data_IF_696704827404
#
_entry.id   IF_696704827404
#
_cell.length_a   1.000
_cell.length_b   1.000
_cell.length_c   1.000
_cell.angle_alpha   90.00
_cell.angle_beta   90.00
_cell.angle_gamma   90.00
#
_symmetry.space_group_name_H-M   'P 1'
#
loop_
_entity.id
_entity.type
_entity.pdbx_description
1 polymer ?
#
# COMPACT_ATOMS: atom_id res chain seq x y z
N UNK A 1 -4.15 -20.67 -1.38
CA UNK A 1 -4.56 -19.86 -0.50
C UNK A 1 -4.98 -18.41 -0.35
N UNK A 2 -3.09 -18.18 0.29
CA UNK A 2 -3.42 -16.66 0.65
C UNK A 2 -3.29 -15.94 -0.64
N UNK A 3 -2.57 -16.45 -1.85
CA UNK A 3 -2.31 -15.61 -3.27
C UNK A 3 -3.63 -15.55 -3.84
N UNK A 4 -4.48 -16.56 -3.52
CA UNK A 4 -6.06 -16.43 -3.71
C UNK A 4 -7.09 -15.43 -3.55
N UNK A 5 -6.49 -15.56 -2.10
CA UNK A 5 -7.27 -14.05 -1.42
C UNK A 5 -6.95 -12.86 -1.79
N UNK A 6 -6.10 -12.78 -2.11
CA UNK A 6 -5.81 -11.30 -2.82
C UNK A 6 -6.18 -10.87 -4.09
N UNK A 7 -5.73 -11.62 -5.10
CA UNK A 7 -7.20 -11.64 -6.29
C UNK A 7 -8.38 -11.67 -6.16
N UNK A 8 -8.88 -12.30 -5.65
CA UNK A 8 -10.32 -12.23 -5.11
C UNK A 8 -10.97 -11.25 -4.28
N UNK A 9 -10.27 -10.60 -3.33
CA UNK A 9 -10.30 -9.19 -2.59
C UNK A 9 -10.54 -8.01 -4.10
N UNK A 10 -9.70 -8.45 -5.20
CA UNK A 10 -9.59 -6.90 -5.89
C UNK A 10 -10.82 -7.51 -7.30
N UNK A 11 -10.92 -8.58 -7.01
CA UNK A 11 -12.52 -8.83 -8.45
C UNK A 11 -14.01 -9.06 -7.78
N UNK A 12 -14.76 -8.32 -9.08
CA UNK A 12 -16.25 -8.97 -8.71
C UNK A 12 -16.64 -9.92 -9.25
N UNK A 13 -17.38 -11.18 -8.30
CA UNK A 13 -17.91 -12.60 -8.54
C UNK A 13 -19.06 -12.26 -10.06
N UNK A 14 -18.57 -12.77 -10.83
CA UNK A 14 -19.82 -12.50 -12.27
C UNK A 14 -20.58 -13.39 -12.23
N UNK A 15 -20.11 -14.26 -12.35
CA UNK A 15 -21.02 -16.35 -12.24
C UNK A 15 -20.41 -16.83 -11.37
N UNK A 16 -21.02 -17.97 -10.81
CA UNK A 16 -20.57 -19.37 -10.32
C UNK A 16 -19.06 -19.61 -10.57
N UNK A 17 -18.15 -19.57 -9.32
CA UNK A 17 -16.86 -19.36 -9.83
C UNK A 17 -16.26 -18.38 -11.05
N UNK A 18 -16.55 -17.45 -11.46
CA UNK A 18 -16.47 -16.34 -11.93
C UNK A 18 -16.15 -15.38 -11.62
N UNK A 19 -14.85 -14.83 -11.56
CA UNK A 19 -14.76 -13.61 -10.97
C UNK A 19 -14.03 -12.46 -12.08
N UNK A 20 -14.30 -11.27 -12.07
CA UNK A 20 -13.57 -10.20 -12.66
C UNK A 20 -12.73 -8.98 -12.19
N UNK A 21 -11.31 -9.65 -12.53
CA UNK A 21 -10.37 -8.00 -11.95
C UNK A 21 -11.13 -6.76 -12.37
N UNK A 22 -11.13 -5.98 -10.85
CA UNK A 22 -11.88 -4.55 -11.02
C UNK A 22 -11.00 -3.65 -11.79
N UNK A 23 -11.09 -3.06 -12.83
CA UNK A 23 -10.77 -2.41 -13.71
C UNK A 23 -10.33 -0.82 -13.69
N UNK A 24 -11.26 -0.10 -12.13
CA UNK A 24 -10.22 1.10 -12.22
C UNK A 24 -9.67 1.32 -10.65
N UNK A 25 -8.55 1.74 -10.88
CA UNK A 25 -7.30 1.51 -10.12
C UNK A 25 -7.48 2.39 -8.77
N UNK A 26 -8.46 3.58 -8.81
CA UNK A 26 -8.90 3.96 -7.15
C UNK A 26 -9.82 2.93 -6.61
N UNK A 27 -10.80 2.08 -7.52
CA UNK A 27 -11.54 1.37 -6.75
C UNK A 27 -10.62 -0.01 -6.28
N UNK A 28 -9.61 -0.25 -6.42
CA UNK A 28 -8.42 -1.41 -6.41
C UNK A 28 -8.23 -0.78 -5.27
N UNK A 29 -7.21 0.83 -5.32
CA UNK A 29 -7.17 1.23 -3.92
C UNK A 29 -7.77 1.21 -2.92
N UNK A 30 -9.20 1.39 -3.13
CA UNK A 30 -10.16 1.45 -1.73
C UNK A 30 -10.25 0.18 -1.34
N UNK A 31 -10.40 -0.88 -2.17
CA UNK A 31 -10.24 -1.62 -1.53
C UNK A 31 -9.47 -2.48 -0.80
N UNK A 32 -7.87 -1.98 -1.70
CA UNK A 32 -6.70 -1.82 -0.84
C UNK A 32 -6.64 -1.91 0.44
N UNK A 33 -6.66 -0.89 0.81
CA UNK A 33 -7.28 0.29 1.81
C UNK A 33 -8.24 -0.53 2.86
N UNK A 34 -9.05 -0.66 2.54
CA UNK A 34 -9.72 -1.32 3.37
C UNK A 34 -9.13 -2.75 3.82
N UNK A 35 -8.79 -3.25 2.89
CA UNK A 35 -8.34 -4.67 3.67
C UNK A 35 -7.33 -4.55 4.72
N UNK A 36 -6.56 -3.40 4.38
CA UNK A 36 -5.08 -3.13 5.58
C UNK A 36 -6.13 -2.63 6.79
N UNK A 37 -6.92 -1.66 6.79
CA UNK A 37 -7.86 -1.40 7.50
C UNK A 37 -8.53 -2.44 8.36
N UNK A 38 -8.95 -3.47 8.02
CA UNK A 38 -9.38 -4.64 8.07
C UNK A 38 -8.79 -5.73 8.99
N UNK A 39 -7.38 -5.42 8.18
CA UNK A 39 -6.34 -6.29 9.07
C UNK A 39 -5.95 -5.81 10.66
N UNK A 40 -6.10 -4.43 10.20
CA UNK A 40 -5.47 -3.94 11.57
C UNK A 40 -6.56 -4.42 12.92
N UNK A 41 -7.61 -3.81 12.27
CA UNK A 41 -9.07 -3.92 13.11
C UNK A 41 -9.78 -5.57 13.49
N UNK A 42 -8.97 -6.28 13.30
CA UNK A 42 -9.05 -7.56 13.20
C UNK A 42 -10.76 -7.61 12.86
N UNK A 43 -10.96 -7.29 11.55
CA UNK A 43 -12.63 -7.53 10.99
C UNK A 43 -12.33 -8.16 9.81
N UNK A 44 -11.00 -8.92 9.27
CA UNK A 44 -10.32 -9.86 8.35
C UNK A 44 -10.48 -11.13 8.72
N UNK A 45 -11.24 -11.63 7.37
CA UNK A 45 -11.04 -13.37 7.79
C UNK A 45 -9.77 -13.83 8.46
N UNK A 46 -10.16 -14.34 9.17
CA UNK A 46 -9.02 -15.44 10.51
C UNK A 46 -8.85 -14.15 11.83
N UNK A 47 -9.41 -13.26 11.22
CA UNK A 47 -9.04 -11.81 12.33
C UNK A 47 -9.66 -12.51 14.11
N UNK A 48 -8.59 -11.95 14.68
CA UNK A 48 -8.92 -11.84 16.39
C UNK A 48 -8.85 -10.71 17.11
N UNK A 49 -10.09 -10.46 17.66
CA UNK A 49 -10.31 -8.96 18.31
C UNK A 49 -9.19 -8.43 19.21
N UNK A 50 -8.77 -9.84 20.31
CA UNK A 50 -7.94 -9.59 21.39
C UNK A 50 -6.67 -9.04 20.90
N UNK A 51 -6.59 -9.37 19.46
CA UNK A 51 -5.38 -9.08 18.85
C UNK A 51 -5.02 -7.76 18.58
N UNK A 52 -6.08 -6.77 18.46
CA UNK A 52 -6.25 -5.50 18.09
C UNK A 52 -5.04 -4.93 18.13
N UNK A 53 -4.35 -4.59 16.48
CA UNK A 53 -3.74 -3.48 16.11
C UNK A 53 -1.82 -4.25 16.19
N UNK A 54 -1.72 -6.04 16.03
CA UNK A 54 -0.89 -6.29 15.87
C UNK A 54 -0.05 -6.09 14.45
N UNK A 55 -0.95 -6.02 13.33
CA UNK A 55 -0.89 -5.28 12.07
C UNK A 55 -0.76 -4.17 12.35
N UNK A 56 0.40 -3.16 12.57
CA UNK A 56 0.39 -2.02 12.99
C UNK A 56 0.80 -0.79 11.67
N UNK A 57 2.14 -1.57 10.79
CA UNK A 57 1.76 -1.35 9.16
C UNK A 57 0.15 -1.38 9.00
N UNK A 58 -0.10 -2.12 8.60
CA UNK A 58 -1.75 -1.96 7.85
C UNK A 58 -2.66 -1.33 8.26
N UNK A 59 -2.44 -0.32 9.45
CA UNK A 59 -3.29 0.84 9.44
C UNK A 59 -3.06 1.87 8.65
N UNK A 60 -1.44 2.13 8.50
CA UNK A 60 -0.67 3.01 8.12
C UNK A 60 -0.87 3.37 6.71
N UNK A 61 -0.58 1.45 6.17
CA UNK A 61 -0.84 1.58 4.54
C UNK A 61 -2.54 1.37 4.46
N UNK A 62 -3.43 1.57 4.82
CA UNK A 62 -4.58 2.15 4.90
C UNK A 62 -5.12 3.38 4.41
N UNK A 63 -3.94 4.43 5.00
CA UNK A 63 -4.45 5.59 5.19
C UNK A 63 -3.42 5.83 3.52
N UNK A 64 -2.36 5.48 3.37
CA UNK A 64 -1.21 5.57 2.11
C UNK A 64 -1.95 5.06 0.65
N UNK A 65 -2.70 3.77 0.91
CA UNK A 65 -3.53 3.36 0.08
C UNK A 65 -4.84 3.93 -0.38
N UNK A 66 -5.21 4.86 0.81
CA UNK A 66 -6.62 5.96 0.51
C UNK A 66 -6.20 6.58 -0.41
N UNK A 67 -4.98 7.35 0.07
CA UNK A 67 -4.31 8.79 -0.68
C UNK A 67 -3.89 7.81 -1.96
N UNK A 68 -3.59 7.15 -2.16
CA UNK A 68 -3.48 6.78 -3.57
C UNK A 68 -4.85 6.56 -4.49
N UNK A 69 -5.62 5.88 -3.70
CA UNK A 69 -7.17 6.01 -4.29
C UNK A 69 -7.84 7.50 -4.99
N UNK A 70 -7.51 8.70 -4.05
CA UNK A 70 -7.31 9.98 -3.93
C UNK A 70 -7.30 10.37 -5.10
N UNK A 71 -5.93 10.12 -5.05
CA UNK A 71 -4.94 10.67 -6.05
C UNK A 71 -5.14 10.24 -7.69
N UNK A 72 -5.67 8.98 -7.90
CA UNK A 72 -6.19 8.11 -8.85
C UNK A 72 -7.78 8.55 -9.45
N UNK A 73 -8.42 8.94 -8.32
CA UNK A 73 -9.73 9.59 -8.75
C UNK A 73 -9.64 11.34 -8.48
N UNK A 74 -8.51 11.68 -9.10
CA UNK A 74 -8.57 13.23 -8.43
C UNK A 74 -7.94 13.89 -10.37
N UNK A 75 -8.87 14.89 -10.37
CA UNK A 75 -9.15 15.88 -11.78
C UNK A 75 -7.76 16.13 -12.24
N UNK A 76 -6.61 16.12 -11.35
CA UNK A 76 -5.42 16.30 -11.57
C UNK A 76 -4.69 15.40 -12.66
N UNK A 77 -4.61 14.34 -12.51
CA UNK A 77 -4.23 12.74 -13.12
C UNK A 77 -5.81 12.85 -14.39
N UNK A 78 -6.29 13.39 -14.17
CA UNK A 78 -7.69 13.37 -15.44
C UNK A 78 -6.18 13.99 -16.82
N UNK A 79 -6.19 15.65 -15.78
CA UNK A 79 -5.61 16.94 -16.91
C UNK A 79 -3.70 16.43 -17.19
N UNK A 80 -3.13 15.64 -16.31
CA UNK A 80 -1.90 14.75 -16.64
C UNK A 80 -1.88 14.09 -17.80
N UNK A 81 -2.97 13.14 -17.74
CA UNK A 81 -3.65 12.44 -19.18
C UNK A 81 -3.31 13.57 -20.65
N UNK A 82 -4.20 14.81 -20.67
CA UNK A 82 -4.03 15.12 -21.80
C UNK A 82 -2.54 16.07 -22.02
N UNK A 83 -1.78 15.64 -21.31
CA UNK A 83 -0.27 16.49 -21.63
C UNK A 83 0.76 14.89 -21.88
N UNK A 84 0.33 13.75 -22.11
CA UNK A 84 1.01 12.73 -22.55
C UNK A 84 1.44 11.88 -21.08
N UNK A 85 1.20 12.30 -20.09
CA UNK A 85 1.89 11.66 -18.39
C UNK A 85 0.97 10.16 -18.35
N UNK A 86 0.70 9.28 -19.62
CA UNK A 86 0.30 7.95 -19.39
C UNK A 86 0.48 6.93 -18.41
N UNK A 87 1.69 7.18 -17.76
CA UNK A 87 2.80 6.14 -17.01
C UNK A 87 2.64 6.45 -15.52
N UNK A 88 2.52 6.91 -14.77
CA UNK A 88 1.94 7.13 -13.70
C UNK A 88 0.72 6.98 -13.27
N UNK A 89 -0.32 6.82 -13.76
CA UNK A 89 -1.57 6.14 -13.43
C UNK A 89 -1.44 4.48 -13.46
N UNK A 90 -0.62 4.54 -14.67
CA UNK A 90 -0.36 2.70 -14.81
C UNK A 90 0.70 2.16 -13.68
N UNK A 91 1.80 2.83 -13.37
CA UNK A 91 3.26 2.76 -12.23
C UNK A 91 2.09 2.32 -10.96
N UNK A 92 1.51 3.55 -10.61
CA UNK A 92 0.56 3.53 -9.17
C UNK A 92 -0.32 2.07 -9.19
N UNK A 93 -1.07 1.91 -10.31
CA UNK A 93 -1.67 1.37 -10.16
C UNK A 93 -1.22 -0.56 -10.13
N UNK A 94 -0.30 -0.53 -10.80
CA UNK A 94 0.68 -1.62 -11.10
C UNK A 94 1.26 -1.84 -9.53
N UNK A 95 2.12 -0.95 -8.76
CA UNK A 95 2.88 -0.79 -7.35
C UNK A 95 1.85 -1.37 -6.63
N UNK A 96 0.59 -0.62 -6.84
CA UNK A 96 -0.38 -0.90 -5.72
C UNK A 96 -1.12 -2.21 -5.68
N UNK A 97 -0.81 -3.05 -7.06
CA UNK A 97 -1.52 -4.05 -6.94
C UNK A 97 -0.19 -4.70 -6.58
N UNK A 98 0.47 -5.41 -7.48
CA UNK A 98 1.81 -6.33 -6.89
C UNK A 98 1.98 -6.29 -5.00
N UNK A 99 2.29 -4.85 -4.94
CA UNK A 99 2.60 -5.30 -3.66
C UNK A 99 1.40 -5.23 -2.40
N UNK A 100 0.21 -5.09 -2.59
CA UNK A 100 -0.82 -5.65 -2.09
C UNK A 100 -1.28 -7.47 -2.20
N UNK A 101 -0.48 -7.72 -3.52
CA UNK A 101 -0.26 -9.46 -4.06
C UNK A 101 0.70 -9.90 -3.14
N UNK A 102 1.67 -9.05 -2.52
CA UNK A 102 2.76 -9.69 -1.72
C UNK A 102 2.28 -9.65 -0.22
N UNK A 103 2.33 -8.54 0.38
CA UNK A 103 2.02 -7.99 2.03
C UNK A 103 0.61 -8.60 2.41
N UNK A 104 -0.86 -8.56 1.70
CA UNK A 104 -1.81 -8.89 2.61
C UNK A 104 -1.43 -10.79 2.85
N UNK A 105 -1.26 -11.43 1.21
CA UNK A 105 -1.02 -12.74 1.13
C UNK A 105 -0.12 -13.28 2.55
N UNK A 106 1.00 -13.02 3.08
CA UNK A 106 1.44 -13.31 3.74
C UNK A 106 0.47 -13.27 5.62
N UNK A 107 -0.17 -11.70 6.00
CA UNK A 107 -0.85 -11.57 6.76
C UNK A 107 -2.71 -12.07 7.09
N UNK A 108 -3.16 -12.59 5.79
CA UNK A 108 -4.18 -13.75 5.74
C UNK A 108 -3.27 -15.03 5.98
N UNK A 109 -2.11 -15.07 5.61
CA UNK A 109 -1.95 -16.62 5.95
C UNK A 109 -1.56 -16.83 6.97
N UNK A 110 -0.94 -15.65 8.25
CA UNK A 110 -0.85 -15.61 9.81
C UNK A 110 -2.26 -15.84 10.20
N UNK A 111 -3.11 -14.90 9.36
CA UNK A 111 -4.83 -14.96 10.41
C UNK A 111 -5.51 -16.15 10.54
N UNK A 112 -4.72 -16.97 9.00
CA UNK A 112 -6.03 -18.17 9.00
C UNK A 112 -5.14 -19.66 9.29
N UNK A 113 -4.51 -19.51 9.39
CA UNK A 113 -3.38 -20.54 9.56
C UNK A 113 -1.75 -20.25 10.39
N UNK A 114 -1.73 -19.75 12.18
CA UNK A 114 -0.63 -19.30 12.60
C UNK A 114 0.46 -20.22 12.94
N UNK A 115 0.08 -21.55 12.74
CA UNK A 115 0.82 -22.92 12.54
C UNK A 115 1.97 -22.93 11.79
N UNK A 116 1.57 -22.16 10.87
CA UNK A 116 2.69 -21.82 9.38
C UNK A 116 3.44 -21.23 9.92
N UNK A 117 3.62 -20.17 10.59
CA UNK A 117 4.51 -19.10 11.21
C UNK A 117 5.41 -19.66 12.49
N UNK A 118 4.95 -20.94 13.31
CA UNK A 118 5.66 -21.07 13.80
C UNK A 118 7.47 -21.79 13.63
N UNK A 119 8.20 -21.74 14.62
CA UNK A 119 10.18 -22.42 14.42
C UNK A 119 10.37 -21.60 13.32
N UNK A 120 10.34 -20.21 13.24
CA UNK A 120 10.74 -18.91 12.14
C UNK A 120 10.25 -19.29 10.83
N UNK A 121 8.91 -19.44 10.84
CA UNK A 121 8.39 -18.78 9.47
C UNK A 121 8.34 -19.93 8.72
N UNK A 122 8.30 -21.17 9.34
CA UNK A 122 8.94 -21.84 7.51
C UNK A 122 8.40 -22.27 6.67
N UNK A 123 7.01 -21.54 6.40
CA UNK A 123 6.02 -21.56 5.24
C UNK A 123 6.53 -20.74 4.67
N UNK A 124 6.54 -19.06 4.95
CA UNK A 124 6.97 -18.14 4.81
C UNK A 124 8.18 -18.05 4.22
N UNK A 125 9.17 -18.76 4.66
CA UNK A 125 10.45 -18.88 3.96
C UNK A 125 10.18 -19.73 2.80
N UNK A 126 9.42 -20.34 2.51
CA UNK A 126 9.29 -21.30 1.13
C UNK A 126 8.18 -20.49 -0.32
N UNK A 127 7.62 -19.57 0.16
CA UNK A 127 6.51 -18.53 -0.11
C UNK A 127 7.35 -18.24 -1.99
N UNK A 128 7.14 -18.63 -2.84
CA UNK A 128 7.60 -18.32 -4.05
C UNK A 128 6.86 -18.52 -5.26
N UNK A 129 6.34 -17.63 -6.39
CA UNK A 129 5.28 -17.64 -7.25
C UNK A 129 5.41 -18.75 -8.17
N UNK A 130 6.54 -19.31 -8.61
CA UNK A 130 6.50 -20.52 -9.33
C UNK A 130 6.36 -21.62 -8.24
N UNK A 131 6.05 -21.88 -7.32
CA UNK A 131 5.61 -22.66 -6.42
C UNK A 131 4.47 -22.61 -5.85
N UNK A 132 3.40 -21.90 -6.23
CA UNK A 132 1.86 -21.99 -6.24
C UNK A 132 1.37 -23.37 -6.72
N UNK A 133 0.32 -23.50 -6.06
CA UNK A 133 -0.71 -24.86 -6.75
C UNK A 133 -1.51 -23.90 -8.44
N UNK A 134 -1.52 -25.20 -9.10
CA UNK A 134 -1.13 -24.86 -10.82
C UNK A 134 -2.72 -24.23 -10.73
N UNK A 135 -3.48 -23.66 -10.78
CA UNK A 135 -4.54 -23.16 -10.49
C UNK A 135 -4.39 -21.58 -10.34
N UNK A 136 -3.72 -21.60 -8.50
CA UNK A 136 -3.41 -20.23 -8.72
C UNK A 136 -2.56 -19.47 -8.88
N UNK A 137 -1.26 -20.14 -9.54
CA UNK A 137 0.05 -19.64 -10.55
C UNK A 137 -0.55 -19.50 -11.55
N UNK A 138 -1.52 -20.07 -12.44
CA UNK A 138 -1.83 -19.44 -13.84
C UNK A 138 -2.93 -18.22 -13.73
N UNK A 139 -3.66 -18.34 -12.69
CA UNK A 139 -4.34 -17.22 -12.52
C UNK A 139 -3.14 -15.68 -11.92
N UNK A 140 -2.46 -16.30 -11.37
CA UNK A 140 -1.35 -15.14 -10.54
C UNK A 140 -0.62 -14.45 -12.11
N UNK A 141 0.13 -15.42 -12.80
CA UNK A 141 0.61 -14.93 -13.75
C UNK A 141 -0.12 -14.42 -15.31
N UNK A 142 -1.34 -14.71 -15.16
CA UNK A 142 -2.62 -14.17 -15.82
C UNK A 142 -2.93 -12.72 -15.54
N UNK A 143 -2.55 -12.50 -14.36
CA UNK A 143 -2.69 -10.78 -13.68
C UNK A 143 -2.57 -9.59 -14.40
N UNK A 144 -2.90 -8.54 -14.76
CA UNK A 144 -2.12 -7.17 -15.44
C UNK A 144 -0.54 -7.11 -14.85
N UNK A 145 0.40 -6.79 -15.94
CA UNK A 145 1.50 -6.52 -15.68
C UNK A 145 2.87 -7.67 -14.96
N UNK A 146 1.93 -9.00 -14.89
CA UNK A 146 3.05 -10.26 -14.13
C UNK A 146 4.25 -10.06 -14.39
N UNK A 147 3.99 -10.40 -16.04
CA UNK A 147 5.29 -10.82 -16.50
C UNK A 147 6.66 -9.95 -16.52
N UNK A 148 5.95 -8.59 -16.34
CA UNK A 148 7.00 -7.32 -15.61
C UNK A 148 7.48 -7.13 -14.21
N UNK A 149 6.23 -7.65 -13.36
CA UNK A 149 6.24 -7.24 -12.11
C UNK A 149 6.84 -8.59 -11.04
N UNK A 150 6.22 -9.89 -11.44
CA UNK A 150 6.81 -10.94 -10.93
C UNK A 150 8.32 -11.28 -10.43
N UNK A 151 9.09 -11.16 -11.49
CA UNK A 151 10.11 -10.92 -11.60
C UNK A 151 11.35 -10.55 -11.05
N UNK A 152 10.56 -8.93 -10.99
CA UNK A 152 11.61 -8.23 -10.58
C UNK A 152 11.30 -7.87 -8.64
N UNK A 153 10.17 -8.01 -8.31
CA UNK A 153 9.86 -8.68 -6.93
C UNK A 153 10.38 -9.86 -6.51
N UNK A 154 11.04 -10.41 -6.88
CA UNK A 154 11.77 -11.53 -6.34
C UNK A 154 10.87 -12.87 -6.42
N UNK A 155 9.91 -12.68 -7.43
CA UNK A 155 8.78 -13.55 -6.91
C UNK A 155 7.75 -13.79 -6.26
N UNK A 156 7.83 -13.18 -5.12
CA UNK A 156 7.34 -12.72 -3.64
C UNK A 156 8.16 -13.39 -2.84
N UNK A 157 9.80 -14.27 -3.17
CA UNK A 157 10.19 -14.81 -2.24
C UNK A 157 10.60 -13.46 -0.74
N UNK A 158 10.20 -14.14 0.67
CA UNK A 158 10.51 -13.34 1.65
C UNK A 158 11.69 -12.71 1.56
N UNK A 159 11.83 -11.32 2.31
CA UNK A 159 12.70 -10.49 2.30
C UNK A 159 13.31 -10.84 3.93
N UNK A 160 14.57 -10.36 4.38
CA UNK A 160 14.80 -10.53 6.05
C UNK A 160 13.97 -9.73 6.91
N UNK A 161 13.05 -8.45 6.17
CA UNK A 161 12.67 -7.07 6.74
C UNK A 161 11.46 -8.05 6.83
N UNK A 162 10.26 -8.64 5.83
CA UNK A 162 9.17 -9.62 6.00
C UNK A 162 8.77 -10.62 7.18
N UNK A 163 10.05 -11.43 7.57
CA UNK A 163 10.21 -12.15 8.62
C UNK A 163 10.61 -11.24 9.35
N UNK A 164 11.21 -10.50 9.47
CA UNK A 164 11.85 -9.52 10.98
C UNK A 164 9.82 -8.98 11.67
N UNK A 165 9.29 -8.18 10.18
CA UNK A 165 8.01 -7.67 10.99
C UNK A 165 7.10 -8.92 11.16
N UNK A 166 7.01 -10.32 10.96
CA UNK A 166 6.37 -11.15 11.49
C UNK A 166 6.74 -11.59 13.18
N UNK A 167 8.10 -11.73 13.22
CA UNK A 167 8.25 -11.86 14.25
C UNK A 167 8.16 -10.70 15.01
N UNK A 168 8.08 -9.26 15.12
CA UNK A 168 7.56 -8.52 15.79
C UNK A 168 6.03 -8.91 16.49
N UNK A 169 5.27 -9.07 14.90
CA UNK A 169 3.82 -9.71 15.15
C UNK A 169 4.08 -10.85 16.83
N UNK A 170 4.42 -11.50 16.69
CA UNK A 170 4.53 -12.51 17.82
C UNK A 170 4.73 -11.73 19.09
N UNK A 171 5.95 -11.02 19.02
CA UNK A 171 6.34 -9.77 20.37
C UNK A 171 5.56 -8.78 20.68
N UNK A 172 4.54 -8.33 19.71
CA UNK A 172 2.92 -7.78 20.33
C UNK A 172 2.31 -8.03 20.45
N UNK A 173 1.78 -9.58 20.01
CA UNK A 173 1.04 -10.33 20.49
C UNK A 173 1.13 -10.71 22.40
N UNK A 174 2.29 -11.05 22.33
CA UNK A 174 3.06 -11.84 23.79
C UNK A 174 2.94 -10.53 25.03
N UNK A 175 3.40 -9.11 24.37
CA UNK A 175 3.38 -8.12 25.15
C UNK A 175 2.02 -7.28 25.66
N UNK A 176 2.45 -7.58 27.34
CA UNK A 176 1.09 -7.64 28.38
C UNK A 176 1.52 -5.41 28.81
N UNK A 177 2.70 -5.06 28.42
CA UNK A 177 2.73 -3.69 29.11
C UNK A 177 2.27 -2.94 27.64
N UNK A 178 1.18 -2.00 27.51
CA UNK A 178 0.69 -1.10 26.85
C UNK A 178 2.16 -0.25 26.13
N UNK A 179 3.08 0.22 27.08
CA UNK A 179 4.18 1.45 26.38
C UNK A 179 4.82 0.78 25.53
N UNK A 180 5.64 -0.95 26.64
CA UNK A 180 6.66 -1.56 25.26
C UNK A 180 5.55 -1.96 23.91
N UNK A 181 4.35 -2.56 24.13
CA UNK A 181 3.50 -3.02 23.06
C UNK A 181 3.31 -2.00 21.78
N UNK A 182 3.31 -0.78 22.12
CA UNK A 182 3.76 0.64 21.37
C UNK A 182 4.57 0.74 20.41
N UNK A 183 5.77 0.97 21.46
CA UNK A 183 6.86 0.82 20.66
C UNK A 183 7.42 -0.20 19.71
N UNK A 184 7.11 -1.52 20.38
CA UNK A 184 6.88 -2.42 19.26
C UNK A 184 6.30 -2.75 17.94
N UNK A 185 4.94 -2.15 17.73
CA UNK A 185 4.44 -1.44 16.89
C UNK A 185 5.01 -0.78 15.83
N UNK A 186 5.91 0.39 16.67
CA UNK A 186 6.57 1.33 15.44
C UNK A 186 7.48 0.57 14.96
N UNK A 187 8.29 -0.24 15.48
CA UNK A 187 9.14 -0.98 15.05
C UNK A 187 8.48 -2.03 13.74
N UNK A 188 7.69 -3.03 14.27
CA UNK A 188 6.96 -3.51 13.27
C UNK A 188 6.62 -2.61 12.19
N UNK A 189 5.89 -1.50 11.93
CA UNK A 189 5.50 -0.55 11.03
C UNK A 189 6.60 -0.39 10.17
N UNK A 190 7.71 0.47 10.45
CA UNK A 190 9.20 0.93 10.10
C UNK A 190 9.72 -0.44 9.15
N UNK A 191 9.86 -1.64 10.25
CA UNK A 191 10.40 -2.71 8.90
C UNK A 191 9.55 -3.09 8.27
N UNK A 192 7.75 -3.57 7.88
CA UNK A 192 7.58 -3.60 6.86
C UNK A 192 7.54 -2.48 5.75
N UNK A 193 7.39 -1.19 6.57
CA UNK A 193 7.95 -0.46 5.45
C UNK A 193 8.87 -0.47 4.51
N UNK A 194 10.40 -0.46 5.36
CA UNK A 194 11.53 -1.33 4.80
C UNK A 194 11.27 -2.20 3.57
N UNK A 195 10.56 -3.28 3.84
CA UNK A 195 10.31 -4.40 2.75
C UNK A 195 9.47 -3.88 1.83
N UNK A 196 8.48 -3.20 2.00
CA UNK A 196 7.37 -2.62 0.95
C UNK A 196 8.52 -1.49 -0.02
N UNK A 197 9.31 -0.39 0.58
CA UNK A 197 9.66 0.18 -0.17
C UNK A 197 10.72 0.59 -0.58
N UNK A 198 11.76 -0.88 -0.29
CA UNK A 198 13.12 -1.63 -0.79
C UNK A 198 12.82 -2.54 -1.99
N UNK A 199 11.98 -3.92 -1.14
CA UNK A 199 12.10 -5.06 -2.24
C UNK A 199 11.10 -5.08 -2.86
N UNK A 200 10.19 -4.20 -2.93
CA UNK A 200 9.15 -4.43 -3.87
C UNK A 200 8.94 -2.61 -4.82
N UNK A 201 8.75 -1.62 -3.95
CA UNK A 201 8.69 -0.53 -4.54
C UNK A 201 9.28 0.00 -5.29
N UNK A 202 10.84 -0.32 -4.83
CA UNK A 202 12.39 0.47 -5.53
C UNK A 202 12.32 -0.43 -6.68
N UNK A 203 12.31 -1.68 -6.65
CA UNK A 203 12.76 -2.62 -8.14
C UNK A 203 11.30 -2.37 -9.11
N UNK A 204 10.23 -1.98 -8.55
CA UNK A 204 8.86 -1.86 -9.54
C UNK A 204 8.91 -0.69 -9.97
N UNK A 205 8.69 0.39 -9.09
CA UNK A 205 8.36 1.63 -9.47
C UNK A 205 9.45 2.69 -9.93
N UNK A 206 10.59 2.95 -8.69
CA UNK A 206 11.48 3.88 -8.78
C UNK A 206 12.34 3.60 -9.20
N UNK A 207 13.08 2.66 -9.41
CA UNK A 207 14.17 2.43 -10.40
C UNK A 207 13.43 2.06 -12.15
N UNK A 208 12.45 2.04 -12.09
CA UNK A 208 12.16 2.75 -13.81
C UNK A 208 12.15 3.57 -14.23
N UNK A 209 13.08 3.65 -15.60
CA UNK A 209 13.39 5.28 -15.60
C UNK A 209 11.95 6.13 -16.47
N UNK A 210 11.29 5.48 -16.53
CA UNK A 210 9.80 6.20 -17.40
C UNK A 210 9.34 7.40 -16.12
N UNK A 211 9.32 6.23 -14.54
CA UNK A 211 9.19 6.81 -13.84
C UNK A 211 9.69 8.19 -13.37
N UNK A 212 10.98 7.57 -12.74
CA UNK A 212 12.38 8.50 -12.73
C UNK A 212 12.44 9.44 -13.61
N UNK A 213 12.13 9.54 -14.44
CA UNK A 213 12.22 11.09 -15.47
C UNK A 213 11.02 11.53 -15.00
N UNK A 214 9.87 11.25 -14.89
CA UNK A 214 8.54 11.90 -14.67
C UNK A 214 9.17 12.44 -13.43
N UNK A 215 9.53 11.67 -12.25
CA UNK A 215 9.35 12.64 -10.98
C UNK A 215 10.56 13.55 -11.35
N UNK A 216 11.67 13.74 -11.93
CA UNK A 216 12.77 13.93 -12.31
C UNK A 216 12.02 16.02 -12.99
N UNK A 217 11.15 15.35 -13.90
CA UNK A 217 10.43 16.04 -14.88
C UNK A 217 9.53 17.32 -14.04
N UNK A 218 8.38 16.35 -12.90
CA UNK A 218 8.38 17.23 -11.45
C UNK A 218 8.76 18.47 -10.91
N UNK A 219 9.96 17.95 -10.33
CA UNK A 219 11.33 18.86 -9.51
C UNK A 219 12.09 19.28 -10.55
N UNK A 220 11.39 20.41 -11.83
CA UNK A 220 11.62 21.31 -12.25
C UNK A 220 12.44 21.23 -13.26
N UNK A 221 13.29 20.41 -13.49
CA UNK A 221 14.91 20.20 -14.96
C UNK A 221 13.53 20.50 -16.41
N UNK A 222 12.97 19.38 -16.32
CA UNK A 222 12.15 19.47 -17.68
C UNK A 222 11.06 20.30 -18.00
N UNK A 223 11.31 21.65 -17.27
CA UNK A 223 9.58 22.16 -16.74
C UNK A 223 10.59 23.78 -17.35
N UNK A 224 11.45 23.65 -17.36
CA UNK A 224 12.47 25.28 -17.47
C UNK A 224 12.70 25.53 -19.00
N UNK A 225 12.10 25.18 -19.93
CA UNK A 225 12.05 25.05 -21.11
C UNK A 225 10.33 25.54 -21.41
N UNK A 226 9.63 25.33 -20.67
CA UNK A 226 7.85 25.66 -20.76
C UNK A 226 7.51 27.26 -20.24
N UNK A 227 6.54 27.92 -21.03
CA UNK A 227 6.56 29.29 -20.79
C UNK A 227 6.03 29.38 -19.31
N UNK A 228 6.38 30.72 -18.92
CA UNK A 228 5.88 31.05 -17.17
C UNK A 228 4.34 30.25 -16.59
N UNK A 229 3.61 30.62 -17.68
CA UNK A 229 1.87 30.30 -17.89
C UNK A 229 1.83 28.50 -17.09
N UNK A 230 2.54 27.86 -18.80
CA UNK A 230 2.74 26.40 -18.68
C UNK A 230 3.66 25.65 -17.03
N UNK A 231 4.31 26.19 -16.67
CA UNK A 231 5.19 25.56 -15.83
C UNK A 231 4.16 25.89 -14.38
N UNK A 232 3.36 27.58 -13.98
CA UNK A 232 2.34 27.64 -13.07
C UNK A 232 1.21 26.50 -13.39
N UNK A 233 0.85 26.27 -14.35
CA UNK A 233 0.05 25.01 -13.88
C UNK A 233 -0.02 23.96 -13.99
N UNK A 234 1.79 23.22 -14.49
CA UNK A 234 2.16 22.24 -14.25
C UNK A 234 2.57 21.89 -12.83
N UNK A 235 2.76 23.07 -11.88
CA UNK A 235 2.81 23.37 -10.68
C UNK A 235 1.81 23.12 -9.74
N UNK A 236 0.56 23.40 -10.14
CA UNK A 236 -0.93 23.64 -9.78
C UNK A 236 -1.42 22.02 -9.91
N UNK A 237 -1.37 21.31 -11.11
CA UNK A 237 -1.77 20.22 -11.56
C UNK A 237 -0.79 19.06 -10.71
N UNK A 238 0.52 18.74 -10.14
CA UNK A 238 1.62 17.98 -9.46
C UNK A 238 0.64 18.18 -8.62
N UNK A 239 0.17 16.60 -8.30
CA UNK A 239 0.10 16.43 -7.02
C UNK A 239 1.11 16.74 -5.75
N UNK A 240 1.10 17.76 -4.65
CA UNK A 240 1.40 17.40 -3.74
C UNK A 240 1.59 15.61 -2.95
N UNK A 241 2.88 15.36 -2.93
CA UNK A 241 3.01 14.08 -1.87
C UNK A 241 2.65 14.11 -0.50
N UNK A 242 1.43 14.13 0.00
CA UNK A 242 0.81 13.76 1.53
C UNK A 242 0.32 12.37 1.70
N UNK A 243 0.48 12.07 3.28
CA UNK A 243 -0.48 10.98 3.95
C UNK A 243 -1.34 12.04 4.85
N UNK A 244 -2.51 11.91 4.03
CA UNK A 244 -3.61 12.38 5.26
C UNK A 244 -4.42 11.46 6.49
N UNK A 245 -3.97 11.11 7.39
CA UNK A 245 -4.83 10.65 8.20
C UNK A 245 -6.45 10.49 9.06
N UNK A 246 -7.08 10.77 7.47
CA UNK A 246 -8.22 10.56 7.45
C UNK A 246 -9.04 9.93 6.07
N UNK A 247 -10.46 9.51 6.41
CA UNK A 247 -10.57 8.70 5.17
C UNK A 247 -11.14 9.76 3.86
N UNK A 248 -10.99 10.81 4.48
CA UNK A 248 -11.39 12.43 3.45
C UNK A 248 -10.29 12.02 2.32
N UNK A 249 -10.38 12.80 1.07
CA UNK A 249 -9.19 12.95 0.22
C UNK A 249 -7.94 14.22 0.42
N UNK A 250 -8.71 15.31 1.18
CA UNK A 250 -8.42 16.10 2.12
C UNK A 250 -9.03 16.59 3.08
N UNK A 251 -7.72 17.65 3.98
CA UNK A 251 -7.93 18.16 5.21
C UNK A 251 -7.41 19.20 5.57
N UNK A 252 -7.66 20.42 5.57
CA UNK A 252 -7.09 21.52 6.08
C UNK A 252 -6.19 21.67 7.65
N UNK A 253 -6.84 20.47 8.42
CA UNK A 253 -6.44 20.11 9.79
C UNK A 253 -4.56 19.75 9.43
N UNK A 254 -3.48 20.32 9.90
CA UNK A 254 -2.30 20.27 9.44
C UNK A 254 -1.84 18.75 10.52
N UNK A 255 -2.28 18.85 11.72
CA UNK A 255 -1.89 17.67 12.31
C UNK A 255 -2.34 16.52 12.23
N UNK A 256 -3.28 16.40 11.15
CA UNK A 256 -3.38 15.27 10.59
C UNK A 256 -3.49 14.44 9.27
N UNK A 257 -1.83 15.16 9.17
CA UNK A 257 -1.21 15.36 7.79
C UNK A 257 0.34 15.20 7.70
N UNK A 258 0.69 14.46 7.07
CA UNK A 258 2.37 14.45 6.98
C UNK A 258 2.57 14.76 5.36
N UNK A 259 3.16 16.27 5.08
CA UNK A 259 3.37 16.66 3.64
C UNK A 259 4.67 16.33 3.65
N UNK A 260 4.77 15.87 2.36
CA UNK A 260 6.45 15.61 1.83
C UNK A 260 7.32 17.03 1.71
N UNK A 261 8.50 17.23 2.08
CA UNK A 261 9.02 18.57 2.26
C UNK A 261 9.77 18.77 0.97
N UNK A 262 9.89 20.32 0.30
CA UNK A 262 9.89 21.00 -0.75
C UNK A 262 11.25 19.80 -1.83
N UNK A 263 12.50 19.33 -1.05
CA UNK A 263 13.88 18.76 -1.70
C UNK A 263 13.06 17.05 -1.70
N UNK A 264 12.58 16.55 -1.44
CA UNK A 264 11.78 15.36 -1.52
C UNK A 264 11.97 14.29 -2.80
N UNK A 265 13.41 13.54 -2.81
CA UNK A 265 13.31 12.72 -4.10
C UNK A 265 13.49 11.80 -4.01
N UNK A 266 11.48 11.26 -4.45
CA UNK A 266 11.14 10.10 -4.13
C UNK A 266 11.80 9.06 -4.39
N UNK A 267 12.39 9.24 -5.56
CA UNK A 267 13.37 7.58 -6.32
C UNK A 267 14.57 7.36 -5.65
N UNK A 268 15.12 8.32 -4.85
CA UNK A 268 15.82 7.88 -3.58
C UNK A 268 15.85 7.15 -2.54
N UNK A 269 15.88 6.21 -1.99
CA UNK A 269 15.68 5.09 -1.14
C UNK A 269 16.18 6.08 0.33
N UNK A 270 17.15 6.98 0.63
CA UNK A 270 17.35 7.58 2.09
C UNK A 270 16.17 9.11 2.12
N UNK A 271 15.81 9.64 0.91
CA UNK A 271 15.11 10.68 0.93
C UNK A 271 13.27 10.22 1.34
N UNK A 272 13.19 9.47 0.25
CA UNK A 272 12.55 8.64 0.61
C UNK A 272 11.86 8.21 2.07
N UNK A 273 12.66 7.41 2.31
CA UNK A 273 12.51 6.44 3.84
C UNK A 273 12.58 7.26 4.86
N UNK A 274 13.39 8.38 4.74
CA UNK A 274 13.10 9.55 5.63
C UNK A 274 12.09 10.43 5.97
N UNK A 275 11.50 10.54 4.97
CA UNK A 275 10.34 10.97 5.21
C UNK A 275 8.96 10.40 5.25
N UNK A 276 9.06 8.66 4.78
CA UNK A 276 7.99 7.37 5.71
C UNK A 276 8.63 7.64 7.05
N UNK A 277 9.89 7.81 7.92
CA UNK A 277 9.90 7.74 8.77
C UNK A 277 8.83 8.77 9.92
N UNK A 278 9.27 9.95 9.34
CA UNK A 278 8.71 11.61 9.87
C UNK A 278 6.80 11.14 10.03
N UNK A 279 6.75 10.21 8.83
CA UNK A 279 5.08 9.80 8.67
C UNK A 279 4.49 9.18 9.38
N UNK A 280 5.49 8.33 9.75
CA UNK A 280 5.48 7.07 10.72
C UNK A 280 5.02 7.58 12.71
N UNK A 281 6.03 8.61 12.41
CA UNK A 281 6.13 8.84 13.73
C UNK A 281 5.45 9.59 14.07
N UNK A 282 4.46 10.90 13.20
CA UNK A 282 2.75 11.28 13.21
C UNK A 282 2.16 10.47 13.57
N UNK A 283 2.14 9.28 12.54
CA UNK A 283 0.91 8.69 12.82
C UNK A 283 0.96 7.92 14.25
N UNK A 284 2.41 7.90 14.73
CA UNK A 284 2.35 6.79 16.00
C UNK A 284 1.51 7.77 17.20
N UNK A 285 2.00 9.36 17.12
CA UNK A 285 1.94 10.28 17.74
C UNK A 285 0.25 9.98 17.89
N UNK A 286 -0.59 10.51 16.59
CA UNK A 286 -1.66 10.21 16.73
C UNK A 286 -2.33 8.85 17.20
N UNK A 287 -2.06 7.89 16.99
CA UNK A 287 -2.91 6.70 17.66
C UNK A 287 -2.41 6.26 18.90
N UNK A 288 -1.67 7.42 19.35
CA UNK A 288 -1.28 7.53 20.68
C UNK A 288 -2.25 8.75 21.66
N UNK A 289 -2.56 9.65 21.04
CA UNK A 289 -2.93 10.89 21.39
C UNK A 289 -4.73 11.00 20.96
N UNK A 290 -4.94 10.69 19.95
CA UNK A 290 -6.21 10.61 18.96
C UNK A 290 -6.70 9.14 18.78
N UNK A 291 -6.52 8.10 19.11
CA UNK A 291 -6.93 6.92 19.21
C UNK A 291 -8.27 6.28 18.47
N UNK A 292 -9.65 6.95 19.45
CA UNK A 292 -10.64 6.71 19.47
C UNK A 292 -11.06 7.13 17.76
N UNK A 293 -10.19 8.32 17.72
CA UNK A 293 -10.57 9.04 16.02
C UNK A 293 -10.06 8.18 14.85
N UNK A 294 -8.55 8.10 15.24
CA UNK A 294 -7.89 7.30 13.75
C UNK A 294 -8.32 5.32 13.85
N UNK A 295 -9.24 5.04 14.95
CA UNK A 295 -9.74 3.85 14.98
C UNK A 295 -11.08 4.13 13.93
N UNK A 296 -11.85 5.51 14.22
CA UNK A 296 -13.08 5.56 13.40
C UNK A 296 -12.46 5.89 12.30
N UNK A 297 -12.01 6.23 11.62
CA UNK A 297 -11.03 6.45 10.26
C UNK A 297 -10.63 5.33 9.74
N UNK A 298 -10.10 4.57 10.37
CA UNK A 298 -9.97 3.15 9.78
C UNK A 298 -10.97 2.18 9.96
N UNK A 299 -12.30 2.22 10.46
CA UNK A 299 -13.29 1.78 10.44
C UNK A 299 -14.25 2.21 9.27
N UNK A 300 -14.04 3.32 8.63
CA UNK A 300 -14.42 4.45 7.67
C UNK A 300 -14.23 3.51 6.35
N UNK A 301 -13.20 2.94 6.16
CA UNK A 301 -11.66 2.96 5.47
C UNK A 301 -12.13 1.49 4.84
N UNK A 302 -12.65 0.88 6.10
CA UNK A 302 -12.35 -0.69 6.46
C UNK A 302 -13.88 -0.83 5.49
N UNK A 303 -14.66 -0.40 5.69
CA UNK A 303 -16.32 -0.34 5.23
C UNK A 303 -16.16 -0.60 3.18
N UNK A 304 -15.09 0.24 2.53
CA UNK A 304 -14.68 0.14 1.31
C UNK A 304 -14.93 -1.48 0.51
N UNK A 305 -14.85 -1.92 1.14
CA UNK A 305 -14.55 -3.41 0.83
C UNK A 305 -14.65 -3.85 -0.43
N UNK A 306 -15.75 -3.37 -0.81
CA UNK A 306 -16.48 -3.91 -1.76
C UNK A 306 -17.08 -2.19 -2.93
N UNK A 307 -15.79 -1.80 -2.82
CA UNK A 307 -15.92 -0.58 -3.55
C UNK A 307 -16.02 -0.63 -5.16
N UNK A 308 -16.90 -0.31 -5.75
CA UNK A 308 -17.58 -1.28 -7.29
C UNK A 308 -16.36 0.10 -7.74
N UNK A 309 -16.33 -0.99 -9.50
CA UNK A 309 -16.24 -0.06 -11.14
C UNK A 309 -16.94 0.94 -10.92
N UNK A 310 -16.75 2.59 -11.10
CA UNK A 310 -17.62 3.49 -11.54
C UNK A 310 -18.37 2.70 -12.59
N UNK A 311 -20.00 3.19 -12.71
CA UNK A 311 -20.64 2.65 -13.57
C UNK A 311 -20.71 3.39 -14.91
N UNK A 312 -19.82 4.05 -15.46
CA UNK A 312 -19.37 4.85 -16.33
C UNK A 312 -17.65 4.66 -16.17
N UNK A 313 -17.07 4.25 -17.00
CA UNK A 313 -15.38 4.29 -17.33
C UNK A 313 -15.31 5.54 -18.63
N UNK A 314 -15.13 6.38 -18.76
CA UNK A 314 -14.74 7.23 -19.48
C UNK A 314 -13.75 7.00 -20.93
#
# INVERSE_FOLDING_TARGET
MAHQFTYLRLSDKVADNEYSLINLFSARAKRIAATYARFYLETEDGGDPDKLGRYYWMALGAFASKTVACLLDAWQLESMYLVGAKTVPRGLGQGNLWLYTDIAASHWLYNNHPENFKEGMMCETKRDANKLEEAVKNITFDMPWASESIGTINNFKPSSYIIKGFDLVKDIEAESSKQNRRNIQLDQLLVIADHEQLEVLQPLIYDNPDFAWWADFQRMKGLKDLSPLAHKWVQKAAPTYQLTFTHACDIDDADLKSVAPDDLIIEDEQSRMDWIGEAADIFHGLMKTRNDYMTQELRTIASWVNSPDAALVY
#
